data_IF_931922357170
#
_entry.id   IF_931922357170
#
_cell.length_a   1.000
_cell.length_b   1.000
_cell.length_c   1.000
_cell.angle_alpha   90.00
_cell.angle_beta   90.00
_cell.angle_gamma   90.00
#
_symmetry.space_group_name_H-M   'P 1'
#
loop_
_entity.id
_entity.type
_entity.pdbx_description
1 polymer ?
#
# COMPACT_ATOMS: atom_id res chain seq x y z
N UNK A 1 -0.49 18.15 -0.49
CA UNK A 1 0.88 19.15 -0.23
C UNK A 1 1.74 18.37 -0.67
N UNK A 2 2.87 19.31 -1.77
CA UNK A 2 4.19 18.89 -2.78
C UNK A 2 4.47 18.46 -1.20
N UNK A 3 5.59 17.10 -1.10
CA UNK A 3 6.42 17.25 0.08
C UNK A 3 7.75 16.41 -0.78
N UNK A 4 8.71 16.76 0.54
CA UNK A 4 10.23 15.52 0.36
C UNK A 4 10.45 14.68 1.43
N UNK A 5 11.19 13.64 1.81
CA UNK A 5 11.69 13.40 2.48
C UNK A 5 12.96 12.71 2.55
N UNK A 6 13.81 12.37 2.94
CA UNK A 6 15.27 11.70 3.00
C UNK A 6 15.27 10.37 3.59
N UNK A 7 15.55 9.55 2.31
CA UNK A 7 15.99 8.01 2.58
C UNK A 7 17.68 8.23 2.29
N UNK A 8 17.94 7.40 3.38
CA UNK A 8 19.46 6.85 2.72
C UNK A 8 20.32 7.76 1.63
N UNK A 9 20.01 9.20 2.44
CA UNK A 9 20.99 10.18 1.10
C UNK A 9 20.15 10.79 -0.24
N UNK A 10 19.07 10.15 -0.89
CA UNK A 10 18.18 10.33 -1.47
C UNK A 10 17.00 11.17 -0.97
N UNK A 11 16.91 12.25 -1.55
CA UNK A 11 15.56 12.87 -1.23
C UNK A 11 14.54 12.28 -2.57
N UNK A 12 13.00 12.07 -1.85
CA UNK A 12 12.21 11.56 -2.30
C UNK A 12 11.15 12.44 -2.43
N UNK A 13 10.49 12.57 -3.37
CA UNK A 13 9.24 13.20 -3.76
C UNK A 13 8.11 12.89 -3.29
N UNK A 14 7.31 13.59 -2.31
CA UNK A 14 5.75 12.70 -2.00
C UNK A 14 4.83 14.27 -1.90
N UNK A 15 3.37 13.31 -1.67
CA UNK A 15 2.23 14.07 -1.93
C UNK A 15 1.68 13.46 0.03
N UNK A 16 1.74 14.42 0.58
CA UNK A 16 0.90 14.75 1.66
C UNK A 16 -0.51 14.86 1.59
N UNK A 17 -1.19 14.26 1.94
CA UNK A 17 -2.61 14.47 2.05
C UNK A 17 -3.33 14.30 3.44
N UNK A 18 -3.08 15.94 4.10
CA UNK A 18 -3.18 16.01 5.47
C UNK A 18 -4.72 15.84 5.80
N UNK A 19 -4.98 15.28 7.18
CA UNK A 19 -6.16 15.68 8.24
C UNK A 19 -5.98 15.84 9.43
N UNK A 20 -7.05 15.58 10.05
CA UNK A 20 -7.31 16.82 11.71
C UNK A 20 -6.61 15.51 12.25
N UNK A 21 -6.89 14.10 12.19
CA UNK A 21 -6.94 12.67 13.09
C UNK A 21 -5.29 12.38 13.14
N UNK A 22 -5.23 12.01 14.31
CA UNK A 22 -3.48 11.75 15.01
C UNK A 22 -3.35 9.72 13.94
N UNK A 23 -4.08 9.92 12.82
CA UNK A 23 -3.66 8.44 11.89
C UNK A 23 -3.33 8.60 11.08
N UNK A 24 -2.58 7.66 10.25
CA UNK A 24 -1.96 7.97 8.64
C UNK A 24 -1.79 6.82 7.81
N UNK A 25 -1.63 7.05 7.11
CA UNK A 25 -1.29 5.62 5.36
C UNK A 25 -0.47 5.79 5.14
N UNK A 26 1.05 5.21 4.91
CA UNK A 26 1.82 5.43 3.75
C UNK A 26 1.30 4.67 2.35
N UNK A 27 1.22 4.68 1.15
CA UNK A 27 0.99 4.29 0.13
C UNK A 27 2.36 4.19 -0.71
N UNK A 28 2.52 2.79 -1.13
CA UNK A 28 3.38 2.20 -1.35
C UNK A 28 2.86 2.12 -3.55
N UNK A 29 3.65 2.96 -4.48
CA UNK A 29 2.91 2.65 -5.36
C UNK A 29 3.66 1.73 -6.58
N UNK A 30 3.01 1.10 -7.59
CA UNK A 30 3.57 0.01 -8.34
C UNK A 30 4.83 0.30 -8.62
N UNK A 31 5.33 -0.59 -10.01
CA UNK A 31 6.45 -0.46 -10.12
C UNK A 31 7.20 0.80 -11.24
N UNK A 32 8.30 1.15 -10.71
CA UNK A 32 8.72 2.72 -11.12
C UNK A 32 9.04 2.83 -12.74
N UNK A 33 9.64 0.98 -12.91
CA UNK A 33 10.15 1.51 -14.55
C UNK A 33 8.86 1.12 -15.25
N UNK A 34 7.58 0.69 -14.84
CA UNK A 34 6.61 0.62 -15.81
C UNK A 34 5.50 2.02 -15.70
N UNK A 35 6.20 3.04 -15.00
CA UNK A 35 5.22 4.03 -14.39
C UNK A 35 4.22 4.03 -13.62
N UNK A 36 4.98 3.51 -12.32
CA UNK A 36 4.71 3.95 -11.14
C UNK A 36 4.96 4.85 -10.38
N UNK A 37 4.30 5.29 -9.98
CA UNK A 37 4.13 6.97 -8.52
C UNK A 37 3.84 7.02 -8.11
N UNK A 38 3.78 8.35 -7.05
CA UNK A 38 3.03 8.69 -6.18
C UNK A 38 1.54 9.36 -7.00
N UNK A 39 1.29 9.46 -8.07
CA UNK A 39 0.13 9.81 -8.98
C UNK A 39 -0.15 9.19 -9.84
N UNK A 40 -0.02 7.71 -9.26
CA UNK A 40 -0.79 6.60 -9.65
C UNK A 40 -2.37 6.86 -9.62
N UNK A 41 -3.01 6.85 -10.46
CA UNK A 41 -4.81 6.85 -10.07
C UNK A 41 -5.70 6.19 -9.26
N UNK A 42 -5.11 5.12 -8.95
CA UNK A 42 -5.71 4.27 -8.34
C UNK A 42 -5.11 4.36 -6.61
N UNK A 43 -3.46 4.86 -6.34
CA UNK A 43 -3.04 5.17 -5.44
C UNK A 43 -3.70 6.38 -4.80
N UNK A 44 -3.81 7.35 -5.89
CA UNK A 44 -4.38 8.81 -5.40
C UNK A 44 -5.82 8.88 -4.84
N UNK A 45 -6.62 7.87 -5.28
CA UNK A 45 -8.12 7.58 -5.45
C UNK A 45 -8.47 7.61 -3.82
N UNK A 46 -7.37 6.39 -3.13
CA UNK A 46 -7.27 5.62 -1.92
C UNK A 46 -7.03 6.82 -0.93
N UNK A 47 -5.58 7.80 -1.37
CA UNK A 47 -5.37 8.49 -0.76
C UNK A 47 -6.81 10.15 -0.47
N UNK A 48 -7.23 10.62 -1.61
CA UNK A 48 -8.25 11.23 -1.34
C UNK A 48 -9.59 10.60 -0.51
N UNK A 49 -9.88 9.05 -0.68
CA UNK A 49 -11.11 8.77 0.08
C UNK A 49 -10.37 8.59 1.62
N UNK A 50 -9.42 7.85 1.80
CA UNK A 50 -8.68 8.13 3.55
C UNK A 50 -9.05 9.39 3.61
N UNK A 51 -8.57 10.75 3.22
CA UNK A 51 -8.48 11.87 3.97
C UNK A 51 -9.80 12.39 4.24
N UNK A 52 -11.08 11.69 3.58
CA UNK A 52 -12.47 12.35 3.77
C UNK A 52 -12.90 11.89 5.02
N UNK A 53 -12.55 10.74 5.58
CA UNK A 53 -12.68 10.24 6.90
C UNK A 53 -11.54 10.48 7.99
N UNK A 54 -10.77 11.64 7.85
CA UNK A 54 -9.79 12.13 8.91
C UNK A 54 -8.60 11.39 8.73
N UNK A 55 -8.13 10.32 7.86
CA UNK A 55 -7.04 9.75 7.75
C UNK A 55 -5.75 10.70 6.93
N UNK A 56 -4.93 10.48 7.53
CA UNK A 56 -3.70 11.35 6.64
C UNK A 56 -3.15 10.32 5.53
N UNK A 57 -2.79 10.59 4.65
CA UNK A 57 -1.95 9.96 3.48
C UNK A 57 -1.07 10.24 3.02
N UNK A 58 0.31 9.46 2.77
CA UNK A 58 1.67 9.72 2.02
C UNK A 58 1.61 9.18 1.16
N UNK A 59 1.53 9.41 -0.35
CA UNK A 59 1.87 9.02 -1.38
C UNK A 59 3.42 9.54 -2.06
N UNK A 60 4.47 8.40 -1.71
CA UNK A 60 5.74 9.01 -2.30
C UNK A 60 6.82 8.29 -3.76
N UNK A 61 7.35 8.89 -4.06
CA UNK A 61 8.28 8.22 -5.34
C UNK A 61 9.05 7.35 -4.61
N UNK A 62 9.93 6.24 -4.77
CA UNK A 62 10.81 5.77 -4.90
C UNK A 62 11.98 6.16 -5.21
N UNK A 63 12.98 6.23 -4.55
CA UNK A 63 14.46 6.80 -5.35
C UNK A 63 14.87 6.04 -5.94
N UNK A 64 16.23 5.71 -6.67
CA UNK A 64 16.72 5.38 -7.84
C UNK A 64 16.40 3.75 -7.51
N UNK A 65 16.20 2.98 -8.79
CA UNK A 65 15.55 1.91 -8.37
C UNK A 65 16.53 0.95 -8.14
N UNK A 66 16.13 -0.04 -7.11
CA UNK A 66 17.19 -1.34 -6.17
C UNK A 66 16.32 -2.46 -6.53
N UNK A 67 15.67 -2.91 -7.20
CA UNK A 67 15.01 -4.00 -7.83
C UNK A 67 14.43 -4.77 -5.98
N UNK A 68 13.80 -4.08 -5.65
CA UNK A 68 13.03 -4.10 -4.42
C UNK A 68 13.62 -3.84 -3.44
N UNK A 69 14.73 -4.04 -3.31
CA UNK A 69 15.72 -4.26 -1.90
C UNK A 69 15.66 -2.31 -1.45
N UNK A 70 15.81 -1.30 -2.27
CA UNK A 70 15.92 0.03 -2.16
C UNK A 70 14.88 0.42 -1.71
N UNK A 71 13.70 0.01 -1.80
CA UNK A 71 12.39 0.27 -2.20
C UNK A 71 11.70 0.21 -0.77
N UNK A 72 12.15 -1.36 -0.10
CA UNK A 72 11.76 -1.58 1.43
C UNK A 72 12.58 -0.38 2.02
N UNK A 73 13.63 -0.67 2.15
CA UNK A 73 14.21 1.32 2.63
C UNK A 73 13.13 2.10 2.92
N UNK A 74 12.81 2.35 1.49
CA UNK A 74 12.34 3.74 1.21
C UNK A 74 11.52 3.79 1.35
N UNK A 75 9.95 2.50 1.87
CA UNK A 75 8.52 2.64 2.35
C UNK A 75 9.38 2.60 4.32
N UNK A 76 10.74 1.87 4.34
CA UNK A 76 10.32 2.21 6.31
C UNK A 76 10.70 3.83 6.23
N UNK A 77 11.49 4.60 5.58
CA UNK A 77 11.53 5.83 5.76
C UNK A 77 10.17 6.47 5.88
N UNK A 78 9.81 6.17 4.88
CA UNK A 78 8.14 6.88 4.52
C UNK A 78 7.32 6.72 5.63
N UNK A 79 7.65 5.36 6.73
CA UNK A 79 6.86 5.16 7.65
C UNK A 79 7.12 6.08 8.74
N UNK A 80 8.39 5.89 9.07
CA UNK A 80 9.42 7.21 10.20
C UNK A 80 8.65 8.18 10.11
N UNK A 81 8.75 8.83 8.83
CA UNK A 81 8.31 9.86 8.16
C UNK A 81 6.87 10.89 8.89
N UNK A 82 5.91 9.28 8.53
CA UNK A 82 4.30 9.59 8.82
C UNK A 82 4.65 9.43 10.42
N UNK A 83 5.51 8.41 10.89
CA UNK A 83 5.19 8.79 12.56
C UNK A 83 5.60 9.92 13.34
N UNK A 84 6.59 10.55 12.97
CA UNK A 84 6.47 11.69 13.62
C UNK A 84 5.35 12.84 13.32
N UNK A 85 4.52 12.44 12.64
CA UNK A 85 3.29 13.15 12.72
C UNK A 85 2.12 12.87 12.93
N UNK A 86 1.99 11.71 13.43
CA UNK A 86 0.94 10.82 13.56
C UNK A 86 0.55 10.20 14.35
N UNK A 87 0.03 9.47 15.70
CA UNK A 87 0.10 8.46 16.53
C UNK A 87 0.12 7.18 15.79
N UNK A 88 -0.81 6.73 15.15
CA UNK A 88 -1.14 5.11 14.24
C UNK A 88 -0.72 5.46 12.76
N UNK A 89 -0.03 4.33 12.27
CA UNK A 89 0.31 4.46 10.70
C UNK A 89 -0.40 3.28 10.65
N UNK A 90 -1.00 3.66 9.41
CA UNK A 90 -1.27 2.01 8.38
C UNK A 90 -0.14 2.14 6.89
N UNK A 91 -0.07 0.50 6.61
CA UNK A 91 0.85 0.59 4.96
C UNK A 91 -0.13 0.44 4.26
N UNK A 92 0.12 0.57 2.62
CA UNK A 92 -0.63 -0.07 1.83
C UNK A 92 0.24 -0.18 0.50
N UNK A 93 0.37 -1.44 0.26
CA UNK A 93 0.92 -1.75 -1.20
C UNK A 93 0.11 -1.83 -2.62
N UNK A 94 0.87 -1.06 -3.55
CA UNK A 94 0.29 -1.71 -4.75
C UNK A 94 0.98 -2.44 -6.21
N UNK A 95 0.77 -3.88 -6.21
CA UNK A 95 1.60 -4.72 -7.29
C UNK A 95 2.99 -4.63 -6.81
N UNK A 96 3.83 -3.98 -7.64
CA UNK A 96 5.29 -3.89 -6.96
C UNK A 96 5.07 -3.56 -5.72
N UNK A 97 5.02 -2.39 -5.08
CA UNK A 97 4.50 -1.51 -3.97
C UNK A 97 4.09 -2.69 -3.04
N UNK A 98 3.07 -3.46 -3.32
CA UNK A 98 2.48 -4.89 -2.35
C UNK A 98 3.37 -5.71 -1.42
N UNK A 99 4.34 -5.96 -2.93
CA UNK A 99 5.60 -6.79 -1.91
C UNK A 99 6.46 -5.89 -1.39
N UNK A 100 6.87 -5.05 -1.91
CA UNK A 100 7.95 -4.34 -1.02
C UNK A 100 7.34 -3.76 0.50
N UNK A 101 6.02 -3.55 0.49
CA UNK A 101 5.65 -2.98 1.94
C UNK A 101 5.09 -4.05 2.61
N UNK A 102 5.02 -5.21 2.15
CA UNK A 102 5.19 -6.54 3.02
C UNK A 102 6.06 -6.89 3.57
N UNK A 103 7.69 -6.45 3.13
CA UNK A 103 8.97 -6.39 3.51
C UNK A 103 9.17 -6.10 4.36
N UNK A 104 8.71 -4.23 3.99
CA UNK A 104 8.79 -3.55 5.21
C UNK A 104 7.76 -3.67 6.58
N UNK A 105 6.96 -3.99 6.19
CA UNK A 105 5.68 -4.50 7.37
C UNK A 105 6.68 -5.39 8.31
N UNK A 106 7.18 -5.77 8.11
CA UNK A 106 8.20 -7.19 8.87
C UNK A 106 8.94 -6.28 10.28
N UNK A 107 9.46 -5.31 9.91
CA UNK A 107 10.11 -4.22 10.77
C UNK A 107 9.43 -2.76 11.00
N UNK A 108 8.56 -2.54 10.30
CA UNK A 108 7.96 -1.12 10.79
C UNK A 108 6.57 -1.52 11.98
N UNK A 109 6.54 -0.56 12.97
CA UNK A 109 5.30 -0.16 13.92
C UNK A 109 4.57 0.13 12.99
N UNK A 110 3.14 -0.90 12.43
CA UNK A 110 2.14 -0.20 11.55
C UNK A 110 0.85 -0.99 12.46
N UNK A 111 -0.23 -0.53 12.75
CA UNK A 111 -1.34 -1.23 12.95
C UNK A 111 -2.39 -2.04 12.27
N UNK A 112 -1.91 -1.71 10.55
CA UNK A 112 -2.90 -2.60 9.38
C UNK A 112 -2.02 -2.76 8.40
N UNK A 113 -2.40 -3.48 7.82
CA UNK A 113 -1.52 -3.39 6.32
C UNK A 113 -2.54 -4.04 5.05
N UNK A 114 -2.34 -3.12 4.21
CA UNK A 114 -3.26 -3.51 2.64
C UNK A 114 -2.45 -3.73 1.53
N UNK A 115 -2.34 -5.04 1.20
CA UNK A 115 -1.90 -5.55 0.08
C UNK A 115 -3.01 -5.55 -1.74
N UNK A 116 -3.17 -4.75 -2.40
CA UNK A 116 -3.55 -4.92 -3.32
C UNK A 116 -3.23 -5.22 -4.74
N UNK A 117 -3.56 -6.23 -5.37
CA UNK A 117 -2.91 -7.17 -6.26
C UNK A 117 -1.35 -7.59 -6.05
N UNK A 118 -1.34 -7.94 -4.65
CA UNK A 118 0.03 -8.57 -4.82
C UNK A 118 0.78 -9.96 -5.42
N UNK A 119 2.27 -9.33 -5.98
CA UNK A 119 2.74 -10.30 -6.39
C UNK A 119 3.19 -11.31 -5.62
N UNK A 120 4.17 -12.64 -5.40
CA UNK A 120 4.26 -13.88 -4.79
C UNK A 120 6.24 -13.56 -4.89
N UNK A 121 6.31 -12.66 -5.84
CA UNK A 121 7.81 -12.63 -6.16
C UNK A 121 7.85 -11.48 -6.83
N UNK A 122 8.82 -10.07 -7.41
CA UNK A 122 9.38 -9.58 -7.92
C UNK A 122 10.84 -9.43 -7.86
N UNK A 123 11.56 -9.46 -8.90
CA UNK A 123 12.95 -9.34 -9.19
C UNK A 123 13.66 -10.03 -8.09
N UNK A 124 13.07 -10.92 -7.95
CA UNK A 124 14.14 -11.92 -6.28
C UNK A 124 13.19 -11.84 -5.18
N UNK A 125 12.95 -10.79 -4.85
CA UNK A 125 12.12 -10.02 -4.06
C UNK A 125 10.38 -10.71 -3.87
N UNK A 126 10.17 -11.71 -2.52
CA UNK A 126 9.72 -12.50 -2.03
C UNK A 126 8.58 -11.76 -0.94
N UNK A 127 7.21 -11.85 -1.49
CA UNK A 127 6.49 -10.98 -0.56
C UNK A 127 6.67 -11.75 1.16
N UNK A 128 6.17 -10.74 1.56
CA UNK A 128 6.37 -11.51 3.52
C UNK A 128 5.32 -11.36 4.18
N UNK A 129 4.33 -11.77 4.81
CA UNK A 129 3.51 -12.05 5.20
C UNK A 129 2.99 -12.25 6.56
N UNK A 130 4.35 -12.32 7.57
CA UNK A 130 4.44 -13.68 8.55
C UNK A 130 4.75 -12.15 9.84
N UNK A 131 4.28 -11.13 9.41
CA UNK A 131 3.64 -10.08 10.48
C UNK A 131 2.85 -10.44 11.16
N UNK A 132 2.30 -9.73 12.65
CA UNK A 132 1.02 -9.51 13.38
C UNK A 132 -0.21 -8.68 13.07
N UNK A 133 0.79 -7.94 12.19
CA UNK A 133 -0.84 -7.15 11.94
C UNK A 133 -2.11 -7.19 11.19
N UNK A 134 -3.03 -6.55 11.73
CA UNK A 134 -4.13 -7.25 10.76
C UNK A 134 -4.09 -6.81 8.69
N UNK A 135 -4.16 -7.50 8.21
CA UNK A 135 -3.88 -7.20 6.80
C UNK A 135 -5.61 -7.73 5.89
N UNK A 136 -5.80 -6.81 5.00
CA UNK A 136 -6.83 -6.71 3.96
C UNK A 136 -5.96 -7.34 2.41
N UNK A 137 -6.74 -7.82 2.11
CA UNK A 137 -6.16 -7.96 0.32
C UNK A 137 -7.02 -7.62 -0.35
N UNK A 138 -7.00 -7.01 -1.40
CA UNK A 138 -7.75 -6.41 -2.74
C UNK A 138 -7.11 -6.92 -3.79
N UNK A 139 -7.98 -8.16 -4.32
CA UNK A 139 -7.17 -8.82 -6.04
C UNK A 139 -8.42 -8.53 -6.70
N UNK A 140 -8.12 -8.32 -8.31
CA UNK A 140 -8.93 -8.40 -9.03
C UNK A 140 -8.99 -9.97 -9.19
N UNK A 141 -9.87 -10.84 -9.84
CA UNK A 141 -9.87 -12.22 -9.91
C UNK A 141 -9.77 -12.63 -11.67
N UNK A 142 -9.70 -11.60 -12.43
CA UNK A 142 -9.62 -11.73 -13.61
C UNK A 142 -7.57 -10.87 -14.13
N UNK A 143 -7.25 -11.12 -12.85
CA UNK A 143 -5.85 -10.44 -12.88
C UNK A 143 -4.54 -11.27 -13.29
N UNK A 144 -4.27 -10.98 -15.02
CA UNK A 144 -3.23 -11.77 -15.58
C UNK A 144 -1.96 -11.35 -15.09
N UNK A 145 -1.47 -10.12 -14.16
CA UNK A 145 -0.11 -9.66 -13.69
C UNK A 145 0.35 -10.62 -12.24
N UNK A 146 -0.55 -10.58 -11.50
CA UNK A 146 -0.67 -11.11 -10.24
C UNK A 146 -1.63 -12.22 -10.22
N UNK A 147 -1.77 -13.16 -10.83
CA UNK A 147 -2.55 -14.77 -10.98
C UNK A 147 -3.41 -14.88 -9.78
N UNK A 148 -4.66 -15.09 -9.95
CA UNK A 148 -5.42 -15.12 -9.17
C UNK A 148 -5.29 -16.59 -8.09
N UNK A 149 -4.66 -17.41 -8.54
CA UNK A 149 -3.80 -19.09 -7.82
C UNK A 149 -2.86 -18.48 -6.79
N UNK A 150 -1.93 -17.49 -7.52
CA UNK A 150 -0.83 -16.82 -6.42
C UNK A 150 -1.44 -16.02 -5.05
N UNK A 151 -2.05 -15.29 -5.79
CA UNK A 151 -2.93 -14.67 -4.51
C UNK A 151 -3.46 -15.60 -3.43
N UNK A 152 -4.29 -16.39 -3.59
CA UNK A 152 -4.85 -17.43 -2.84
C UNK A 152 -4.14 -18.28 -2.21
N UNK A 153 -2.85 -18.59 -2.68
CA UNK A 153 -2.16 -19.20 -1.96
C UNK A 153 -0.93 -18.22 -0.62
N UNK A 154 -0.57 -16.94 -1.29
CA UNK A 154 -0.12 -15.89 -0.65
C UNK A 154 -0.91 -15.61 0.44
N UNK A 155 -2.84 -15.41 0.47
CA UNK A 155 -4.17 -14.94 1.33
C UNK A 155 -3.65 -16.36 2.41
N UNK A 156 -3.66 -17.40 1.82
CA UNK A 156 -3.45 -19.07 2.85
C UNK A 156 -2.50 -18.80 3.96
N UNK A 157 -1.21 -18.81 3.42
CA UNK A 157 0.39 -18.37 3.60
C UNK A 157 0.26 -17.38 4.93
N UNK A 158 -0.50 -16.28 4.82
CA UNK A 158 -0.21 -14.94 5.57
C UNK A 158 -0.74 -15.45 7.26
N UNK A 159 0.10 -14.91 7.98
CA UNK A 159 -0.40 -15.30 9.35
C UNK A 159 -1.45 -14.00 9.81
N UNK A 160 -1.58 -14.28 10.99
CA UNK A 160 -2.47 -13.12 11.79
C UNK A 160 -3.90 -12.92 11.56
N UNK A 161 -4.75 -12.11 11.74
CA UNK A 161 -5.69 -11.83 11.39
C UNK A 161 -5.88 -11.05 10.01
N UNK A 162 -6.77 -11.39 9.39
CA UNK A 162 -6.57 -11.32 7.60
C UNK A 162 -8.17 -11.54 7.09
N UNK A 163 -8.60 -10.63 5.92
CA UNK A 163 -9.78 -10.21 5.79
C UNK A 163 -9.19 -10.23 3.62
N UNK A 164 -10.18 -10.31 3.13
CA UNK A 164 -9.91 -10.32 1.38
C UNK A 164 -11.28 -9.67 1.01
N UNK A 165 -10.80 -8.81 -0.30
CA UNK A 165 -11.91 -8.56 -1.63
C UNK A 165 -11.44 -9.01 -2.42
N UNK A 166 -12.21 -9.64 -3.17
CA UNK A 166 -12.04 -9.95 -4.67
C UNK A 166 -13.40 -9.35 -5.76
N UNK A 167 -12.57 -8.84 -6.09
CA UNK A 167 -13.37 -7.98 -7.51
C UNK A 167 -13.52 -8.71 -8.80
N UNK A 168 -14.54 -9.02 -9.65
CA UNK A 168 -14.21 -8.95 -11.14
C UNK A 168 -13.73 -7.79 -11.95
N UNK A 169 -12.60 -8.33 -11.69
CA UNK A 169 -11.57 -6.57 -12.70
C UNK A 169 -10.06 -7.50 -12.74
N UNK A 170 -9.32 -6.88 -13.84
CA UNK A 170 -7.84 -6.98 -14.28
C UNK A 170 -7.27 -6.36 -13.43
N UNK A 171 -6.06 -6.56 -13.54
CA UNK A 171 -4.58 -5.41 -12.28
C UNK A 171 -5.44 -4.25 -12.25
N UNK A 172 -5.55 -3.45 -13.32
CA UNK A 172 -5.43 -2.27 -12.97
C UNK A 172 -6.88 -1.40 -12.68
N UNK A 173 -7.81 -2.44 -12.25
CA UNK A 173 -8.93 -2.00 -12.03
C UNK A 173 -10.02 -1.05 -12.58
N UNK A 174 -9.82 -1.44 -14.24
CA UNK A 174 -10.19 -0.47 -15.31
C UNK A 174 -11.43 -1.21 -15.85
N UNK A 175 -11.79 -2.40 -15.79
CA UNK A 175 -13.54 -3.22 -15.52
C UNK A 175 -14.37 -2.37 -14.64
N UNK A 176 -15.47 -1.86 -15.09
CA UNK A 176 -16.37 -1.41 -14.69
C UNK A 176 -15.89 0.23 -14.16
N UNK A 177 -15.17 0.62 -14.18
CA UNK A 177 -14.49 1.98 -13.84
C UNK A 177 -15.77 2.80 -13.92
N UNK A 178 -15.43 3.92 -13.08
CA UNK A 178 -15.22 4.10 -11.38
C UNK A 178 -15.40 3.06 -10.45
N UNK A 179 -16.68 2.11 -10.76
CA UNK A 179 -17.15 1.07 -9.48
C UNK A 179 -16.02 0.54 -9.04
N UNK A 180 -15.93 0.15 -9.51
CA UNK A 180 -14.30 -0.64 -9.33
C UNK A 180 -13.98 -0.66 -8.04
N UNK A 181 -12.60 0.54 -8.72
CA UNK A 181 -11.73 1.40 -7.59
C UNK A 181 -12.08 1.94 -6.73
N UNK A 182 -13.65 2.31 -6.63
CA UNK A 182 -14.42 3.16 -5.93
C UNK A 182 -14.89 2.06 -4.44
N UNK A 183 -15.14 0.74 -4.91
CA UNK A 183 -15.53 -0.37 -3.90
C UNK A 183 -14.32 -0.80 -3.02
N UNK A 184 -12.94 -0.67 -4.14
CA UNK A 184 -11.61 -0.76 -3.27
C UNK A 184 -11.34 -0.37 -2.38
N UNK A 185 -11.30 1.22 -2.72
CA UNK A 185 -10.92 2.26 -1.56
C UNK A 185 -11.66 2.46 -0.72
N UNK A 186 -13.18 2.10 -0.98
CA UNK A 186 -14.34 2.25 0.36
C UNK A 186 -13.88 1.14 1.31
N UNK A 187 -13.55 0.01 0.76
CA UNK A 187 -13.41 -1.42 2.13
C UNK A 187 -11.45 -1.08 2.55
N UNK A 188 -10.73 -0.37 1.51
CA UNK A 188 -9.88 -0.17 2.65
C UNK A 188 -9.73 1.25 3.49
N UNK A 189 -10.50 2.12 2.83
CA UNK A 189 -11.29 3.21 3.77
C UNK A 189 -11.75 2.23 5.32
N UNK A 190 -13.04 1.78 4.94
CA UNK A 190 -13.22 0.77 6.52
C UNK A 190 -12.00 0.05 7.25
N UNK A 191 -11.61 -0.39 6.50
CA UNK A 191 -10.44 -1.28 7.37
C UNK A 191 -9.61 -0.06 7.95
N UNK A 192 -8.82 0.70 7.28
CA UNK A 192 -7.90 1.41 8.21
C UNK A 192 -8.91 2.37 9.61
N UNK A 193 -9.75 2.89 8.83
CA UNK A 193 -10.81 3.34 10.34
C UNK A 193 -10.98 2.26 11.26
N UNK A 194 -10.89 0.88 11.14
CA UNK A 194 -10.88 0.48 12.06
C UNK A 194 -9.89 0.28 13.20
N UNK A 195 -8.81 -0.14 12.56
CA UNK A 195 -7.74 -0.30 12.87
C UNK A 195 -6.54 0.83 13.28
N UNK A 196 -6.86 2.07 12.78
CA UNK A 196 -6.31 3.12 13.17
C UNK A 196 -7.14 4.55 14.06
N UNK A 197 -8.49 4.19 13.55
CA UNK A 197 -9.21 5.08 14.71
C UNK A 197 -9.81 4.52 15.73
N UNK A 198 -9.07 5.00 16.93
CA UNK A 198 -9.82 4.30 18.29
C UNK A 198 -10.68 5.30 18.94
#
# INVERSE_FOLDING_TARGET
MQISFMSKGEILPATLYASSSACGVVLCPPHPLYGGSRNDTRIVRIAKELTLRGISSLCFDYGSYGKGVKEVQNTLDAVSFMRERVKSVGLLGYSFGAVVASKAAADADIKGFVAMSILRKVNGLKASLEFDSAKLFVHGKRDTVAPYEDFERLYREAKGRKEKLVLDTDHFYLDNYPTTIDSASETIRKFFEKMLVK
#
